data_IF_785707947073
#
_entry.id   IF_785707947073
#
_cell.length_a   1.000
_cell.length_b   1.000
_cell.length_c   1.000
_cell.angle_alpha   90.00
_cell.angle_beta   90.00
_cell.angle_gamma   90.00
#
_symmetry.space_group_name_H-M   'P 1'
#
loop_
_entity.id
_entity.type
_entity.pdbx_description
1 polymer ?
#
# COMPACT_ATOMS: atom_id res chain seq x y z
N UNK A 1 2.07 3.79 -10.31
CA UNK A 1 1.90 2.96 -9.22
C UNK A 1 0.72 2.90 -8.49
N UNK A 2 0.41 2.03 -7.99
CA UNK A 2 -0.84 2.28 -6.64
C UNK A 2 -2.32 2.63 -7.18
N UNK A 3 -2.40 3.50 -6.35
CA UNK A 3 -3.70 4.25 -6.54
C UNK A 3 -3.88 4.68 -7.96
N UNK A 4 -3.40 5.66 -8.51
CA UNK A 4 -3.23 5.90 -9.47
C UNK A 4 -3.30 5.22 -10.76
N UNK A 5 -2.37 3.86 -10.64
CA UNK A 5 -2.38 2.58 -11.64
C UNK A 5 -3.42 2.08 -11.82
N UNK A 6 -4.71 1.82 -10.87
CA UNK A 6 -5.62 1.05 -10.61
C UNK A 6 -6.58 2.24 -11.18
N UNK A 7 -6.41 3.32 -11.19
CA UNK A 7 -7.16 4.95 -11.74
C UNK A 7 -8.23 4.76 -10.51
N UNK A 8 -7.69 4.88 -9.24
CA UNK A 8 -8.73 4.91 -8.31
C UNK A 8 -7.98 6.20 -6.90
N UNK A 9 -7.36 7.32 -8.16
CA UNK A 9 -6.93 8.33 -7.21
C UNK A 9 -7.61 8.90 -6.18
N UNK A 10 -7.66 9.45 -5.01
CA UNK A 10 -8.31 10.23 -4.28
C UNK A 10 -7.59 11.62 -4.59
N UNK A 11 -8.89 12.67 -3.99
CA UNK A 11 -8.47 13.92 -3.98
C UNK A 11 -7.39 14.40 -3.38
N UNK A 12 -6.39 15.27 -3.60
CA UNK A 12 -5.06 15.58 -3.05
C UNK A 12 -4.28 14.70 -2.56
N UNK A 13 -4.47 13.35 -3.33
CA UNK A 13 -3.27 12.09 -2.92
C UNK A 13 -1.97 12.31 -4.22
N UNK A 14 -1.01 12.31 -4.09
CA UNK A 14 0.39 12.28 -4.75
C UNK A 14 -0.14 10.82 -5.75
N UNK A 15 0.77 10.93 -6.68
CA UNK A 15 1.06 10.48 -8.07
C UNK A 15 2.18 9.58 -8.05
N UNK A 16 2.26 8.05 -7.45
CA UNK A 16 3.39 7.39 -7.99
C UNK A 16 3.95 6.97 -9.14
N UNK A 17 5.07 7.84 -9.93
CA UNK A 17 5.66 7.41 -11.16
C UNK A 17 6.85 6.35 -10.69
N UNK A 18 6.90 5.97 -11.70
CA UNK A 18 7.92 4.72 -11.97
C UNK A 18 8.74 5.20 -13.30
N UNK A 19 9.97 5.83 -13.26
CA UNK A 19 10.77 5.69 -14.27
C UNK A 19 11.63 4.54 -14.73
N UNK A 20 11.42 3.87 -15.91
CA UNK A 20 12.03 2.21 -16.01
C UNK A 20 13.21 3.00 -17.05
N UNK A 21 14.35 2.39 -16.92
CA UNK A 21 15.50 2.71 -17.78
C UNK A 21 16.17 1.27 -18.12
N UNK A 22 16.54 0.97 -19.40
CA UNK A 22 17.16 -0.25 -19.61
C UNK A 22 18.47 -0.78 -19.26
N UNK A 23 18.88 0.64 -18.45
CA UNK A 23 20.61 0.49 -17.54
C UNK A 23 20.68 1.91 -16.78
N UNK A 24 21.52 1.31 -15.75
CA UNK A 24 21.67 2.93 -14.77
C UNK A 24 22.01 4.01 -15.46
N UNK A 25 23.14 3.34 -16.07
CA UNK A 25 23.94 4.35 -17.31
C UNK A 25 23.20 5.41 -18.07
N UNK A 26 22.20 4.81 -18.55
CA UNK A 26 21.09 5.69 -18.91
C UNK A 26 20.08 6.47 -18.16
N UNK A 27 19.97 5.83 -17.02
CA UNK A 27 19.34 6.95 -15.74
C UNK A 27 20.14 7.73 -15.93
N UNK A 28 21.38 7.67 -15.69
CA UNK A 28 22.39 8.89 -15.19
C UNK A 28 22.67 9.73 -16.32
N UNK A 29 22.81 9.52 -17.36
CA UNK A 29 22.84 10.32 -18.65
C UNK A 29 21.30 11.48 -18.62
N UNK A 30 20.22 10.85 -18.52
CA UNK A 30 18.99 11.23 -18.39
C UNK A 30 19.01 12.65 -17.24
N UNK A 31 19.69 12.43 -16.07
CA UNK A 31 19.28 13.01 -14.67
C UNK A 31 18.95 14.14 -14.63
N UNK A 32 19.28 14.97 -15.55
CA UNK A 32 18.62 16.76 -15.77
C UNK A 32 17.56 16.89 -16.56
N UNK A 33 17.56 15.50 -17.51
CA UNK A 33 16.12 15.76 -18.45
C UNK A 33 14.96 15.24 -17.29
N UNK A 34 15.04 13.95 -16.29
CA UNK A 34 14.49 13.95 -15.35
C UNK A 34 14.11 14.80 -14.62
N UNK A 35 14.91 15.71 -13.94
CA UNK A 35 14.69 16.55 -12.71
C UNK A 35 13.68 17.66 -13.62
N UNK A 36 14.17 17.91 -14.81
CA UNK A 36 13.16 18.86 -15.17
C UNK A 36 11.73 18.90 -15.29
N UNK A 37 11.64 17.31 -16.11
CA UNK A 37 10.19 17.04 -16.22
C UNK A 37 9.48 16.61 -14.74
N UNK A 38 10.16 16.70 -13.81
CA UNK A 38 9.68 16.22 -12.32
C UNK A 38 8.85 17.67 -12.21
N UNK A 39 10.29 18.82 -12.37
CA UNK A 39 9.88 20.17 -11.77
C UNK A 39 8.53 20.36 -12.86
N UNK A 40 8.19 20.34 -14.02
CA UNK A 40 7.14 21.01 -14.77
C UNK A 40 5.63 20.25 -14.34
N UNK A 41 6.00 18.72 -13.83
CA UNK A 41 4.80 17.97 -13.29
C UNK A 41 4.29 18.65 -11.85
N UNK A 42 4.94 19.48 -11.11
CA UNK A 42 4.95 19.79 -9.91
C UNK A 42 4.52 21.39 -10.08
N UNK A 43 5.10 22.24 -10.74
CA UNK A 43 4.87 23.34 -11.52
C UNK A 43 3.12 23.52 -11.75
N UNK A 44 2.79 22.11 -12.48
CA UNK A 44 1.26 21.79 -12.69
C UNK A 44 0.30 21.59 -12.11
N UNK A 45 0.96 22.02 -10.40
CA UNK A 45 0.34 21.80 -9.24
C UNK A 45 -0.08 19.90 -9.02
N UNK A 46 0.67 19.37 -9.96
CA UNK A 46 0.71 17.75 -9.45
C UNK A 46 1.85 17.53 -8.37
N UNK A 47 1.07 17.10 -7.41
CA UNK A 47 2.18 16.25 -6.19
C UNK A 47 2.70 14.54 -7.20
N UNK A 48 3.62 14.44 -7.04
CA UNK A 48 4.41 13.43 -7.62
C UNK A 48 5.74 13.08 -6.49
N UNK A 49 5.32 11.77 -6.77
CA UNK A 49 6.53 10.75 -6.31
C UNK A 49 6.98 9.77 -7.26
N UNK A 50 8.19 10.08 -6.94
CA UNK A 50 9.25 9.43 -8.44
C UNK A 50 9.86 8.25 -7.80
N UNK A 51 9.98 6.93 -8.45
CA UNK A 51 11.37 6.45 -8.54
C UNK A 51 11.47 5.74 -9.80
N UNK A 52 12.98 5.83 -9.43
CA UNK A 52 14.01 5.83 -11.06
C UNK A 52 14.51 4.08 -10.82
N UNK A 53 14.16 3.11 -11.44
CA UNK A 53 15.06 1.92 -11.54
C UNK A 53 14.87 0.78 -12.81
N UNK A 54 16.06 -0.35 -12.58
CA UNK A 54 15.94 -0.50 -14.03
C UNK A 54 14.96 -2.12 -13.94
N UNK A 55 14.51 -2.54 -15.04
CA UNK A 55 13.95 -4.29 -15.06
C UNK A 55 14.24 -5.02 -14.14
N UNK A 56 15.74 -5.11 -13.97
CA UNK A 56 16.28 -5.77 -13.02
C UNK A 56 15.75 -5.58 -11.45
N UNK A 57 16.45 -4.37 -11.11
CA UNK A 57 16.06 -4.08 -9.94
C UNK A 57 14.88 -3.83 -9.33
N UNK A 58 13.52 -4.21 -10.29
CA UNK A 58 12.34 -4.30 -10.15
C UNK A 58 11.77 -5.65 -9.89
N UNK A 59 13.04 -6.16 -10.23
CA UNK A 59 12.58 -7.90 -10.03
C UNK A 59 13.50 -8.61 -9.10
N UNK A 60 13.88 -7.46 -8.33
CA UNK A 60 14.55 -7.73 -7.01
C UNK A 60 13.99 -7.31 -5.77
N UNK A 61 13.78 -8.11 -4.47
CA UNK A 61 13.01 -8.44 -3.26
C UNK A 61 14.14 -7.74 -2.56
N UNK A 62 13.99 -6.28 -1.78
CA UNK A 62 14.71 -5.48 -1.47
C UNK A 62 13.87 -5.25 -0.07
N UNK A 63 14.49 -6.10 1.34
CA UNK A 63 13.69 -6.10 2.35
C UNK A 63 13.19 -4.55 3.10
N UNK A 64 13.95 -3.89 2.95
CA UNK A 64 13.70 -2.16 2.83
C UNK A 64 12.62 -1.54 2.41
N UNK A 65 12.66 -1.73 1.17
CA UNK A 65 11.98 -1.34 0.15
C UNK A 65 11.06 -2.15 -0.67
N UNK A 66 10.35 -3.30 0.36
CA UNK A 66 9.37 -4.00 -0.44
C UNK A 66 7.83 -3.46 -0.54
N UNK A 67 7.58 -2.56 -0.09
CA UNK A 67 6.48 -1.36 -0.39
C UNK A 67 6.87 -1.07 -1.95
N UNK A 68 7.83 -0.91 -2.86
CA UNK A 68 7.89 -0.71 -4.00
C UNK A 68 7.62 -1.56 -5.08
N UNK A 69 8.03 -3.00 -4.44
CA UNK A 69 7.57 -4.49 -5.28
C UNK A 69 6.45 -4.77 -4.96
N UNK A 70 5.63 -4.14 -3.49
CA UNK A 70 3.67 -4.49 -3.72
C UNK A 70 3.55 -3.36 -4.69
N UNK A 71 3.91 -1.73 -4.97
CA UNK A 71 3.52 -1.54 -5.68
C UNK A 71 3.52 -1.31 -7.06
N UNK A 72 4.00 -2.40 -7.49
CA UNK A 72 4.71 -2.70 -8.88
C UNK A 72 3.62 -3.67 -9.38
N UNK A 73 3.02 -4.28 -8.45
CA UNK A 73 1.59 -5.14 -8.88
C UNK A 73 0.76 -4.61 -9.38
N UNK A 74 0.81 -3.08 -8.90
CA UNK A 74 -0.05 -2.10 -9.71
C UNK A 74 0.14 -1.72 -10.52
N UNK A 75 0.84 -1.61 -11.22
CA UNK A 75 1.95 -1.09 -12.94
C UNK A 75 0.85 -0.84 -13.70
N UNK A 76 1.00 0.28 -14.30
CA UNK A 76 0.41 1.07 -15.40
C UNK A 76 1.06 1.67 -16.47
N UNK A 77 1.19 1.43 -18.04
CA UNK A 77 2.10 1.83 -18.46
C UNK A 77 0.99 3.06 -18.99
N UNK A 78 2.67 4.36 -19.39
CA UNK A 78 1.84 5.44 -19.96
C UNK A 78 2.80 5.86 -20.76
N UNK A 79 3.61 5.78 -21.37
CA UNK A 79 4.62 6.07 -21.95
C UNK A 79 6.05 5.54 -22.29
N UNK A 80 6.68 5.85 -23.71
CA UNK A 80 7.92 5.51 -23.35
C UNK A 80 8.44 4.07 -24.11
N UNK A 81 9.47 4.05 -23.76
CA UNK A 81 10.00 2.46 -24.32
C UNK A 81 9.19 1.48 -24.32
N UNK A 82 8.21 1.04 -24.79
CA UNK A 82 7.29 -0.95 -25.22
C UNK A 82 8.34 -1.99 -24.90
N UNK A 83 9.49 -2.13 -25.43
CA UNK A 83 10.24 -2.85 -25.19
C UNK A 83 11.16 -3.14 -23.63
N UNK A 84 11.44 -1.74 -23.28
CA UNK A 84 11.81 -2.10 -22.17
C UNK A 84 11.06 -2.53 -21.33
N UNK A 85 9.74 -1.73 -21.07
CA UNK A 85 8.72 -2.09 -20.38
C UNK A 85 8.00 -3.61 -20.62
N UNK A 86 7.94 -4.19 -22.26
CA UNK A 86 7.46 -5.46 -22.23
C UNK A 86 7.87 -6.65 -21.46
N UNK A 87 9.59 -6.56 -21.35
CA UNK A 87 10.98 -7.02 -20.43
C UNK A 87 10.62 -7.31 -19.39
N UNK A 88 9.98 -6.29 -18.61
CA UNK A 88 9.86 -5.93 -17.38
C UNK A 88 8.06 -7.02 -16.95
N UNK A 89 7.19 -7.02 -17.96
CA UNK A 89 6.05 -7.46 -17.65
C UNK A 89 5.98 -8.76 -17.90
N UNK A 90 7.20 -9.51 -19.10
CA UNK A 90 7.32 -10.86 -18.92
C UNK A 90 8.00 -12.16 -17.90
N UNK A 91 8.38 -10.84 -17.63
CA UNK A 91 9.59 -11.72 -16.02
C UNK A 91 8.51 -11.15 -14.58
N UNK A 92 7.72 -10.32 -14.52
CA UNK A 92 7.20 -9.90 -13.26
C UNK A 92 6.11 -11.35 -13.06
N UNK A 93 5.44 -11.72 -13.64
CA UNK A 93 4.67 -12.97 -12.77
C UNK A 93 5.56 -14.33 -12.52
N UNK A 94 6.39 -14.54 -13.01
CA UNK A 94 7.53 -15.19 -12.23
C UNK A 94 8.26 -14.93 -11.10
N UNK A 95 8.16 -13.48 -11.08
CA UNK A 95 8.96 -13.07 -9.61
C UNK A 95 8.03 -13.10 -8.60
N UNK A 96 6.52 -12.67 -9.13
CA UNK A 96 5.54 -12.47 -7.86
C UNK A 96 5.67 -13.97 -7.70
N UNK A 97 5.24 -15.63 -8.48
CA UNK A 97 5.30 -16.75 -7.76
C UNK A 97 6.39 -16.79 -7.12
N UNK A 98 7.96 -16.55 -7.16
CA UNK A 98 8.47 -17.22 -6.80
C UNK A 98 9.07 -16.13 -5.51
N UNK A 99 8.57 -15.55 -4.97
CA UNK A 99 8.56 -14.06 -4.04
C UNK A 99 7.40 -14.79 -3.12
N UNK A 100 6.19 -15.18 -3.49
CA UNK A 100 5.22 -15.02 -3.12
C UNK A 100 5.10 -15.07 -1.58
N UNK A 101 5.17 -16.22 -1.25
CA UNK A 101 5.42 -15.90 0.70
C UNK A 101 6.06 -14.63 1.41
N UNK A 102 7.43 -14.21 0.81
CA UNK A 102 7.66 -13.33 0.96
C UNK A 102 6.67 -11.84 0.63
N UNK A 103 5.98 -11.92 -0.02
CA UNK A 103 5.10 -10.78 -0.40
C UNK A 103 3.95 -10.76 0.63
N UNK A 104 3.10 -11.78 0.73
CA UNK A 104 2.16 -12.03 1.56
C UNK A 104 2.66 -11.93 3.09
N UNK A 105 3.69 -12.42 3.58
CA UNK A 105 3.97 -12.39 4.87
C UNK A 105 4.12 -10.67 5.29
N UNK A 106 5.17 -9.71 4.43
CA UNK A 106 5.48 -8.52 4.20
C UNK A 106 3.71 -8.04 4.41
N UNK A 107 3.01 -7.80 3.66
CA UNK A 107 1.96 -7.04 3.38
C UNK A 107 0.91 -7.36 4.43
N UNK A 108 1.20 -8.85 5.15
CA UNK A 108 0.72 -9.44 6.24
C UNK A 108 0.74 -8.24 7.47
N UNK A 109 2.18 -8.06 7.48
CA UNK A 109 2.59 -7.13 8.99
C UNK A 109 2.42 -5.72 8.51
N UNK A 110 2.69 -4.96 7.54
CA UNK A 110 2.04 -3.78 7.17
C UNK A 110 0.64 -3.32 7.25
N UNK A 111 -0.35 -4.61 7.26
CA UNK A 111 -1.93 -4.11 7.45
C UNK A 111 -1.73 -4.43 9.02
N UNK A 112 -1.04 -4.98 9.53
CA UNK A 112 -0.85 -5.15 10.97
C UNK A 112 -0.45 -3.87 11.82
N UNK A 113 0.71 -4.20 11.06
CA UNK A 113 1.14 -2.48 11.53
C UNK A 113 0.72 -1.21 11.65
N UNK A 114 -0.12 -0.78 10.71
CA UNK A 114 -1.24 0.15 10.38
C UNK A 114 -2.19 0.01 11.09
N UNK A 115 -2.84 -1.24 11.11
CA UNK A 115 -3.94 -1.12 12.07
C UNK A 115 -3.65 -1.17 13.84
N UNK A 116 -2.22 -1.46 13.76
CA UNK A 116 -1.99 -1.18 15.25
C UNK A 116 -1.48 0.27 15.28
N UNK A 117 -0.95 1.47 14.29
CA UNK A 117 -0.73 2.35 14.33
C UNK A 117 -2.29 3.26 14.28
N UNK A 118 -2.97 2.93 13.63
CA UNK A 118 -4.31 2.97 13.67
C UNK A 118 -5.00 3.13 15.29
N UNK A 119 -4.13 2.56 16.32
CA UNK A 119 -4.84 1.71 17.93
C UNK A 119 -5.87 2.69 18.21
N UNK A 120 -6.73 2.88 18.43
CA UNK A 120 -7.96 2.17 19.19
C UNK A 120 -8.10 3.49 20.63
N UNK A 121 -7.98 4.67 20.18
CA UNK A 121 -8.98 5.72 20.79
C UNK A 121 -10.26 5.87 20.46
N UNK A 122 -10.75 5.46 21.14
CA UNK A 122 -12.04 5.72 20.96
C UNK A 122 -12.22 7.49 21.37
N UNK A 123 -11.22 7.81 20.79
CA UNK A 123 -11.08 9.91 20.69
C UNK A 123 -10.80 10.39 19.49
N UNK A 124 -10.74 9.17 18.48
CA UNK A 124 -10.70 9.92 17.15
C UNK A 124 -11.97 10.38 16.81
N UNK A 125 -12.20 11.83 16.94
CA UNK A 125 -13.85 12.44 16.54
C UNK A 125 -14.10 11.92 14.61
N UNK A 126 -13.14 12.18 14.02
CA UNK A 126 -13.50 11.27 12.53
C UNK A 126 -12.59 10.08 12.91
N UNK A 127 -12.72 8.59 11.58
CA UNK A 127 -12.10 7.53 11.39
C UNK A 127 -11.45 7.70 10.28
N UNK A 128 -10.37 7.56 10.24
CA UNK A 128 -9.19 7.71 8.77
C UNK A 128 -9.73 6.45 7.78
N UNK A 129 -10.19 7.44 6.72
CA UNK A 129 -10.93 6.27 5.88
C UNK A 129 -9.85 5.63 5.17
N UNK A 130 -8.36 6.06 5.40
CA UNK A 130 -7.39 5.60 4.25
C UNK A 130 -7.15 4.54 4.85
N UNK A 131 -6.62 4.27 5.99
CA UNK A 131 -5.82 3.80 6.89
C UNK A 131 -6.31 2.49 8.16
N UNK A 132 -7.88 3.17 8.54
CA UNK A 132 -8.17 2.08 9.15
C UNK A 132 -8.77 0.56 8.92
N UNK A 133 -8.68 -0.02 9.76
CA UNK A 133 -9.27 -1.42 9.40
C UNK A 133 -10.62 -1.33 8.57
N UNK A 134 -10.37 -2.11 7.19
CA UNK A 134 -11.63 -1.59 6.28
C UNK A 134 -11.53 -0.60 5.43
N UNK A 135 -10.58 0.35 5.73
CA UNK A 135 -10.58 1.31 5.01
C UNK A 135 -9.76 0.83 3.36
N UNK A 136 -9.46 2.35 2.97
CA UNK A 136 -9.26 1.79 1.11
C UNK A 136 -8.02 1.37 1.06
N UNK A 137 -6.97 1.42 1.49
CA UNK A 137 -5.90 0.88 1.65
C UNK A 137 -5.85 -1.02 1.92
N UNK A 138 -6.92 -0.92 2.49
CA UNK A 138 -7.53 -2.70 3.78
C UNK A 138 -8.07 -3.18 1.87
N UNK A 139 -8.68 -2.56 1.41
CA UNK A 139 -9.41 -3.04 0.22
C UNK A 139 -8.41 -3.00 -1.12
N UNK A 140 -7.72 -2.20 -1.06
CA UNK A 140 -6.63 -2.39 -2.20
C UNK A 140 -5.21 -3.80 -2.18
N UNK A 141 -4.90 -3.86 -0.91
CA UNK A 141 -4.36 -4.76 -0.34
C UNK A 141 -5.17 -6.56 -0.62
N UNK A 142 -6.46 -6.66 -0.62
CA UNK A 142 -6.81 -7.53 -1.11
C UNK A 142 -7.27 -7.63 -2.54
N UNK A 143 -7.01 -6.68 -3.22
CA UNK A 143 -7.39 -6.52 -4.50
C UNK A 143 -6.46 -7.20 -5.29
N UNK A 144 -4.75 -6.84 -4.82
CA UNK A 144 -3.78 -7.35 -5.36
C UNK A 144 -3.54 -8.62 -4.77
N UNK A 145 -4.27 -9.25 -3.82
CA UNK A 145 -3.77 -10.71 -3.09
C UNK A 145 -4.93 -11.81 -4.31
N UNK A 146 -5.65 -11.22 -4.48
CA UNK A 146 -7.18 -11.67 -5.30
C UNK A 146 -7.03 -11.61 -6.80
N UNK A 147 -5.85 -10.60 -7.54
CA UNK A 147 -5.67 -10.57 -8.70
C UNK A 147 -4.34 -11.67 -8.94
N UNK A 148 -3.55 -11.37 -7.75
CA UNK A 148 -2.27 -12.29 -8.17
C UNK A 148 -2.23 -13.30 -7.91
N UNK A 149 -3.44 -14.30 -7.36
CA UNK A 149 -3.40 -15.43 -6.54
C UNK A 149 -2.47 -15.57 -5.57
N UNK A 150 -2.35 -14.64 -4.54
CA UNK A 150 -2.23 -14.90 -3.27
C UNK A 150 -2.98 -15.18 -2.17
N UNK A 151 -2.55 -16.20 -1.43
CA UNK A 151 -3.30 -16.69 -0.15
C UNK A 151 -3.74 -15.56 0.88
N UNK A 152 -5.40 -15.54 0.21
CA UNK A 152 -6.27 -14.86 1.16
C UNK A 152 -5.92 -15.19 2.83
N UNK A 153 -5.53 -16.36 3.46
CA UNK A 153 -5.90 -16.91 4.79
C UNK A 153 -5.17 -16.04 5.35
N UNK A 154 -4.59 -14.77 5.72
CA UNK A 154 -4.23 -13.79 6.75
C UNK A 154 -5.58 -12.88 7.16
N UNK A 155 -6.15 -12.35 6.39
CA UNK A 155 -7.72 -11.45 6.30
C UNK A 155 -9.10 -12.26 6.63
N UNK A 156 -8.70 -13.86 7.24
CA UNK A 156 -9.40 -14.30 7.91
C UNK A 156 -9.32 -14.53 9.95
N UNK A 157 -9.04 -13.68 10.12
CA UNK A 157 -8.93 -13.92 11.63
C UNK A 157 -10.21 -12.93 11.73
N UNK A 158 -11.13 -13.55 13.07
CA UNK A 158 -12.61 -12.99 12.98
C UNK A 158 -11.85 -11.55 13.59
N UNK A 159 -12.55 -10.65 13.06
CA UNK A 159 -12.47 -9.55 14.29
C UNK A 159 -12.84 -9.69 15.62
N UNK A 160 -12.55 -10.36 16.84
CA UNK A 160 -13.00 -11.06 18.25
C UNK A 160 -13.68 -9.83 18.17
N UNK A 161 -15.12 -9.34 18.58
CA UNK A 161 -15.35 -8.07 19.36
C UNK A 161 -15.54 -9.33 20.49
N UNK A 162 -14.72 -8.61 21.28
CA UNK A 162 -14.60 -9.26 22.85
C UNK A 162 -16.00 -8.88 23.35
N UNK A 163 -16.92 -9.49 23.31
CA UNK A 163 -18.06 -10.12 24.30
C UNK A 163 -17.93 -9.78 26.16
N UNK A 164 -17.20 -8.58 26.27
CA UNK A 164 -17.35 -8.14 27.47
C UNK A 164 -17.54 -7.06 27.81
N UNK A 165 -18.90 -6.67 27.19
CA UNK A 165 -19.88 -5.72 27.89
C UNK A 165 -21.04 -6.43 28.69
N UNK A 166 -21.14 -7.41 29.23
CA UNK A 166 -22.01 -8.46 29.72
C UNK A 166 -21.82 -8.25 31.33
N UNK A 167 -22.37 -7.20 31.86
CA UNK A 167 -22.51 -7.35 33.55
C UNK A 167 -21.43 -6.10 34.08
N UNK A 168 -22.56 -4.83 33.95
CA UNK A 168 -22.39 -3.95 35.63
C UNK A 168 -23.31 -3.08 35.11
N UNK A 169 -24.33 -4.10 35.84
CA UNK A 169 -25.81 -3.51 35.70
C UNK A 169 -25.87 -4.00 37.09
N UNK A 170 -25.76 -3.78 38.48
CA UNK A 170 -26.21 -3.68 39.71
C UNK A 170 -25.87 -2.84 40.34
N UNK A 171 -27.03 -1.88 40.38
CA UNK A 171 -27.37 -0.41 41.27
C UNK A 171 -27.47 -0.90 42.23
N UNK A 172 -26.60 -1.15 43.61
CA UNK A 172 -26.77 -1.13 45.26
C UNK A 172 -27.85 0.82 45.30
N UNK A 173 -28.32 1.07 45.90
CA UNK A 173 -28.78 1.95 46.54
C UNK A 173 -28.68 1.54 48.05
N UNK A 174 -28.03 2.61 48.46
CA UNK A 174 -27.53 3.30 50.02
C UNK A 174 -28.65 2.89 50.97
N UNK A 175 -28.28 2.54 52.22
CA UNK A 175 -29.30 2.22 52.99
C UNK A 175 -29.00 3.78 53.77
N UNK A 176 -30.54 4.23 54.44
CA UNK A 176 -30.67 5.54 55.42
C UNK A 176 -30.77 4.73 56.68
N UNK A 177 -30.61 5.03 57.65
CA UNK A 177 -30.80 4.25 59.12
C UNK A 177 -32.25 5.32 59.49
N UNK A 178 -32.95 4.37 60.06
CA UNK A 178 -33.67 5.25 61.41
C UNK A 178 -34.07 3.84 62.51
N UNK A 179 -33.69 4.21 63.66
CA UNK A 179 -33.91 4.34 64.59
C UNK A 179 -33.22 4.91 66.00
#
# INVERSE_FOLDING_TARGET
MGGYGRRQLFPYSDVDLLLLFASDKTAAGLKDAISRFLQQLWDSGLRVSQSVHTPAECLELHDDNIESSVSLLDQRYLAGDAVVYSALLGKLPRFVQGQRDALVRHLSRMTRERHAASNSTFYHLEPNIKESPGGLRSRERRHNCSRHRLPLRIWRKPVIFSSRCAGICTTTPSAIPTY
#
